data_IF_178569743238
#
_entry.id   IF_178569743238
#
_cell.length_a   1.000
_cell.length_b   1.000
_cell.length_c   1.000
_cell.angle_alpha   90.00
_cell.angle_beta   90.00
_cell.angle_gamma   90.00
#
_symmetry.space_group_name_H-M   'P 1'
#
loop_
_entity.id
_entity.type
_entity.pdbx_description
1 polymer ?
#
# COMPACT_ATOMS: atom_id res chain seq x y z
N UNK A 1 9.07 -4.73 14.54
CA UNK A 1 10.32 -3.82 15.10
C UNK A 1 10.70 -2.23 14.67
N UNK A 2 9.93 -2.10 13.48
CA UNK A 2 10.30 -0.36 13.27
C UNK A 2 9.41 0.08 13.61
N UNK A 3 8.40 -0.08 14.43
CA UNK A 3 7.03 1.07 15.18
C UNK A 3 7.57 1.41 16.24
N UNK A 4 8.28 0.18 16.96
CA UNK A 4 9.10 0.31 18.32
C UNK A 4 10.00 1.01 18.25
N UNK A 5 10.78 1.03 17.09
CA UNK A 5 12.51 1.97 16.76
C UNK A 5 11.92 3.58 16.76
N UNK A 6 10.47 3.85 15.96
CA UNK A 6 9.99 5.27 15.55
C UNK A 6 9.25 5.28 16.71
N UNK A 7 8.12 4.86 17.50
CA UNK A 7 8.36 5.13 18.87
C UNK A 7 9.52 5.80 20.17
N UNK A 8 10.62 5.04 19.64
CA UNK A 8 11.57 5.50 20.88
C UNK A 8 12.01 7.06 20.28
N UNK A 9 12.29 6.71 18.87
CA UNK A 9 12.97 8.14 18.58
C UNK A 9 12.12 9.31 18.68
N UNK A 10 10.74 9.36 18.90
CA UNK A 10 9.95 10.11 19.34
C UNK A 10 10.40 10.62 20.73
N UNK A 11 9.86 9.51 21.46
CA UNK A 11 10.21 9.72 22.55
C UNK A 11 11.35 10.25 23.24
N UNK A 12 12.74 9.84 22.62
CA UNK A 12 13.92 10.54 22.57
C UNK A 12 13.59 12.04 22.64
N UNK A 13 13.25 12.71 21.31
CA UNK A 13 13.27 13.96 20.70
C UNK A 13 12.36 14.73 21.92
N UNK A 14 11.15 14.44 22.53
CA UNK A 14 10.43 14.96 23.18
C UNK A 14 11.21 15.09 24.27
N UNK A 15 11.91 13.89 25.18
CA UNK A 15 12.05 13.92 26.49
C UNK A 15 13.45 14.95 27.23
N UNK A 16 14.24 15.15 25.48
CA UNK A 16 15.62 16.08 25.07
C UNK A 16 14.86 17.35 25.23
N UNK A 17 13.89 17.68 24.48
CA UNK A 17 13.28 18.99 24.39
C UNK A 17 12.28 19.29 26.05
N UNK A 18 11.84 18.53 26.56
CA UNK A 18 11.23 18.68 27.99
C UNK A 18 12.50 19.03 28.78
N UNK A 19 13.82 18.33 28.83
CA UNK A 19 15.00 18.19 29.26
C UNK A 19 15.23 19.63 29.58
N UNK A 20 15.41 20.10 27.94
CA UNK A 20 16.46 21.48 28.11
C UNK A 20 15.42 22.91 28.59
N UNK A 21 13.73 22.66 28.54
CA UNK A 21 13.35 23.68 29.15
C UNK A 21 13.30 23.58 30.45
N UNK A 22 12.87 22.30 31.43
CA UNK A 22 12.46 22.10 32.59
C UNK A 22 13.50 22.23 33.11
N UNK A 23 13.60 23.16 34.55
CA UNK A 23 14.63 23.46 35.91
C UNK A 23 14.89 22.16 36.63
N UNK A 24 15.88 21.19 36.92
CA UNK A 24 15.85 20.88 37.76
C UNK A 24 15.52 21.08 38.98
N UNK A 25 15.18 21.76 39.55
CA UNK A 25 14.72 21.70 40.63
C UNK A 25 12.84 21.60 40.60
N UNK A 26 12.26 21.55 39.84
CA UNK A 26 11.21 20.85 39.63
C UNK A 26 11.05 19.31 40.12
N UNK A 27 11.92 18.92 39.75
CA UNK A 27 12.45 17.21 39.80
C UNK A 27 13.10 16.85 41.39
N UNK A 28 13.61 17.89 41.94
CA UNK A 28 14.16 17.89 43.55
C UNK A 28 13.25 18.01 44.70
N UNK A 29 11.82 18.00 44.23
CA UNK A 29 10.29 18.59 45.06
C UNK A 29 9.87 17.13 45.31
N UNK A 30 10.57 16.00 44.44
CA UNK A 30 9.81 14.82 44.19
C UNK A 30 10.44 14.05 45.16
N UNK A 31 9.79 13.60 46.41
CA UNK A 31 10.73 12.43 46.96
C UNK A 31 10.18 11.14 47.14
N UNK A 32 10.99 10.37 46.33
CA UNK A 32 10.63 8.84 45.58
C UNK A 32 11.38 7.97 47.04
N UNK A 33 12.88 8.54 46.74
CA UNK A 33 13.71 7.68 48.06
C UNK A 33 13.49 8.41 49.13
N UNK A 34 12.87 7.98 50.37
CA UNK A 34 13.02 8.69 51.78
C UNK A 34 14.85 8.86 51.93
N UNK A 35 15.02 9.83 52.59
CA UNK A 35 16.35 10.05 53.50
C UNK A 35 16.63 9.00 54.38
N UNK A 36 15.95 8.69 55.49
CA UNK A 36 15.56 8.16 56.75
C UNK A 36 15.57 6.60 56.26
N UNK A 37 15.47 5.89 55.39
CA UNK A 37 15.72 4.61 54.81
C UNK A 37 17.04 4.18 54.09
N UNK A 38 17.57 5.03 53.76
CA UNK A 38 19.41 5.21 53.45
C UNK A 38 19.61 5.38 54.73
N UNK A 39 19.42 6.38 55.22
CA UNK A 39 20.43 6.79 56.70
C UNK A 39 20.69 5.46 57.78
N UNK A 40 19.37 4.57 57.21
CA UNK A 40 19.38 3.21 58.10
C UNK A 40 19.79 2.26 57.80
N UNK A 41 20.31 2.52 56.31
CA UNK A 41 20.56 1.36 56.15
C UNK A 41 22.33 1.75 55.88
N UNK A 42 23.57 0.93 57.02
CA UNK A 42 24.74 0.73 56.75
C UNK A 42 25.49 0.65 55.84
N UNK A 43 25.25 -0.03 54.78
CA UNK A 43 25.38 -0.13 52.94
C UNK A 43 25.81 1.34 52.25
N UNK A 44 24.63 2.00 52.33
CA UNK A 44 23.93 3.03 51.20
C UNK A 44 24.47 4.34 51.80
N UNK A 45 25.21 4.32 52.63
CA UNK A 45 25.94 6.03 53.06
C UNK A 45 26.64 7.44 52.06
N UNK A 46 27.02 6.51 51.13
CA UNK A 46 27.48 7.21 49.99
C UNK A 46 26.83 7.64 48.58
N UNK A 47 25.58 6.93 48.86
CA UNK A 47 24.32 7.82 47.59
C UNK A 47 24.14 8.92 48.21
N UNK A 48 23.94 10.26 47.18
CA UNK A 48 23.27 11.43 47.16
C UNK A 48 21.51 11.21 47.17
N UNK A 49 20.65 11.14 48.05
CA UNK A 49 19.54 10.96 47.90
C UNK A 49 18.99 11.66 46.90
N UNK A 50 19.12 13.31 46.97
CA UNK A 50 18.59 14.24 45.68
C UNK A 50 18.78 13.71 44.75
N UNK A 51 20.10 14.10 44.08
CA UNK A 51 20.64 13.34 43.06
C UNK A 51 19.60 12.07 42.55
N UNK A 52 19.87 11.09 43.33
CA UNK A 52 19.25 10.09 42.96
C UNK A 52 17.61 9.90 42.92
N UNK A 53 16.96 10.84 43.48
CA UNK A 53 15.34 11.12 43.22
C UNK A 53 15.53 11.73 41.87
N UNK A 54 16.15 12.89 41.59
CA UNK A 54 15.87 13.44 40.29
C UNK A 54 16.01 12.80 38.93
N UNK A 55 17.19 11.84 39.15
CA UNK A 55 18.03 10.30 38.57
C UNK A 55 16.19 9.77 37.98
N UNK A 56 15.73 9.13 38.99
CA UNK A 56 14.85 8.32 39.27
C UNK A 56 13.87 9.09 38.58
N UNK A 57 13.20 10.21 38.41
CA UNK A 57 12.40 11.11 38.07
C UNK A 57 12.44 10.82 36.45
N UNK A 58 13.39 11.69 36.39
CA UNK A 58 14.08 11.77 34.79
C UNK A 58 13.85 10.52 33.88
N UNK A 59 14.00 9.04 34.62
CA UNK A 59 13.88 8.17 33.93
C UNK A 59 12.33 7.57 34.03
N UNK A 60 11.62 7.60 34.97
CA UNK A 60 10.13 7.59 35.04
C UNK A 60 9.85 8.07 34.19
N UNK A 61 9.89 9.91 33.79
CA UNK A 61 9.34 10.25 32.45
C UNK A 61 9.45 10.30 31.64
N UNK A 62 11.44 9.90 31.15
CA UNK A 62 11.12 8.76 29.80
C UNK A 62 10.45 7.72 29.62
N UNK A 63 10.38 6.59 30.44
CA UNK A 63 9.40 5.46 30.17
C UNK A 63 8.37 5.83 30.18
N UNK A 64 7.26 6.95 30.78
CA UNK A 64 6.44 7.19 30.56
C UNK A 64 6.17 7.77 28.68
N UNK A 65 7.03 8.95 28.28
CA UNK A 65 6.87 9.30 27.05
C UNK A 65 7.23 8.18 25.73
N UNK A 66 7.69 7.31 26.48
CA UNK A 66 8.35 6.33 25.93
C UNK A 66 7.24 4.91 25.70
N UNK A 67 6.51 4.70 26.50
CA UNK A 67 5.53 3.82 26.47
C UNK A 67 3.98 4.92 26.03
N UNK A 68 4.28 5.90 25.95
CA UNK A 68 3.03 6.79 25.31
C UNK A 68 3.40 6.82 24.08
N UNK A 69 4.64 7.01 23.65
CA UNK A 69 4.96 7.30 21.88
C UNK A 69 4.75 5.59 21.48
N UNK A 70 5.28 4.51 21.94
CA UNK A 70 4.87 3.52 21.78
C UNK A 70 3.18 3.15 21.33
N UNK A 71 2.18 3.37 22.26
CA UNK A 71 1.23 3.17 21.87
C UNK A 71 0.56 4.27 20.92
N UNK A 72 0.71 5.44 20.81
CA UNK A 72 0.60 6.01 19.96
C UNK A 72 0.86 5.52 18.48
N UNK A 73 1.97 5.03 18.21
CA UNK A 73 2.42 4.10 16.91
C UNK A 73 1.88 3.12 17.00
N UNK A 74 1.67 2.16 17.98
CA UNK A 74 0.52 1.06 17.87
C UNK A 74 -0.49 1.29 16.92
N UNK A 75 -1.43 2.44 17.79
CA UNK A 75 -2.65 2.68 16.77
C UNK A 75 -2.89 3.15 16.04
N UNK A 76 -1.92 4.11 15.27
CA UNK A 76 -0.91 4.26 14.13
C UNK A 76 -0.87 3.99 13.45
N UNK A 77 -0.50 2.52 13.46
CA UNK A 77 0.00 1.50 12.45
C UNK A 77 -1.14 0.53 12.45
N UNK A 78 -2.45 0.65 12.88
CA UNK A 78 -3.89 -0.13 13.01
C UNK A 78 -4.41 0.41 11.81
N UNK A 79 -4.05 1.91 11.09
CA UNK A 79 -4.90 2.49 10.30
C UNK A 79 -5.19 1.81 8.97
N UNK A 80 -5.80 0.59 8.57
CA UNK A 80 -6.61 -0.39 7.44
C UNK A 80 -6.96 0.39 6.57
N UNK A 81 -7.37 1.89 6.36
CA UNK A 81 -7.99 2.18 5.29
C UNK A 81 -7.46 3.97 5.27
N UNK A 82 -7.63 4.67 4.48
CA UNK A 82 -7.33 6.33 4.42
C UNK A 82 -8.33 6.50 3.09
N UNK A 83 -9.39 7.35 3.40
CA UNK A 83 -10.22 8.13 2.18
C UNK A 83 -10.14 8.91 1.55
N UNK A 84 -10.28 9.60 0.49
CA UNK A 84 -9.76 10.91 -0.07
C UNK A 84 -11.05 11.32 -1.02
N UNK A 85 -11.66 12.50 -0.59
CA UNK A 85 -12.61 12.93 -0.74
C UNK A 85 -12.61 13.92 -1.73
N UNK A 86 -12.98 13.89 -3.10
CA UNK A 86 -12.88 14.92 -3.95
C UNK A 86 -14.50 15.61 -4.02
N UNK A 87 -14.44 16.50 -5.02
CA UNK A 87 -16.20 17.39 -4.99
C UNK A 87 -17.26 16.15 -5.72
N UNK A 88 -17.03 15.06 -6.70
CA UNK A 88 -17.49 14.42 -7.45
C UNK A 88 -16.64 13.32 -7.68
N UNK A 89 -15.70 12.91 -6.58
CA UNK A 89 -14.77 11.24 -6.36
C UNK A 89 -15.19 10.74 -4.77
N UNK A 90 -14.92 9.53 -4.87
CA UNK A 90 -14.08 9.45 -3.46
C UNK A 90 -13.25 8.03 -3.91
N UNK A 91 -12.16 8.49 -2.98
CA UNK A 91 -11.05 7.16 -3.70
C UNK A 91 -10.86 6.72 -1.48
N UNK A 92 -10.41 5.21 -1.81
CA UNK A 92 -10.47 4.74 -0.76
C UNK A 92 -9.03 3.83 -0.43
N UNK A 93 -8.32 3.78 0.20
CA UNK A 93 -6.88 3.11 -0.03
C UNK A 93 -6.91 2.32 0.88
N UNK A 94 -7.14 0.63 1.13
CA UNK A 94 -7.14 0.06 2.02
C UNK A 94 -6.29 -0.94 2.18
N UNK A 95 -6.14 -1.69 3.08
CA UNK A 95 -5.30 -2.90 3.39
C UNK A 95 -6.33 -4.15 2.94
N UNK A 96 -6.15 -5.02 2.28
CA UNK A 96 -7.31 -6.54 1.69
C UNK A 96 -6.49 -7.44 0.78
N UNK A 97 -6.69 -7.74 0.58
CA UNK A 97 -7.09 -9.62 -0.12
C UNK A 97 -8.16 -8.76 -1.66
N UNK A 98 -7.99 -9.01 -2.65
CA UNK A 98 -9.25 -8.25 -3.80
C UNK A 98 -9.80 -9.47 -3.96
N UNK A 99 -9.38 -10.28 -4.01
CA UNK A 99 -10.74 -11.32 -4.74
C UNK A 99 -11.54 -11.83 -3.47
N UNK A 100 -10.86 -11.12 -2.24
CA UNK A 100 -11.98 -11.39 -0.76
C UNK A 100 -13.02 -10.37 -0.53
N UNK A 101 -13.08 -9.13 -2.04
CA UNK A 101 -14.26 -8.01 -1.47
C UNK A 101 -15.26 -8.84 -2.35
N UNK A 102 -16.59 -8.23 -1.65
CA UNK A 102 -18.08 -8.68 -1.88
C UNK A 102 -18.92 -7.39 -2.14
N UNK A 103 -19.50 -7.19 -3.10
CA UNK A 103 -20.78 -6.02 -3.03
C UNK A 103 -20.14 -4.93 -4.12
N UNK A 104 -19.05 -5.29 -5.16
CA UNK A 104 -18.63 -4.66 -5.64
C UNK A 104 -17.88 -4.55 -6.74
N UNK A 105 -17.35 -4.16 -7.30
CA UNK A 105 -16.81 -4.98 -9.29
C UNK A 105 -15.20 -4.59 -8.74
N UNK A 106 -14.58 -5.91 -9.53
CA UNK A 106 -13.20 -5.91 -8.52
C UNK A 106 -12.67 -6.33 -10.50
N UNK A 107 -11.30 -5.75 -10.16
CA UNK A 107 -10.42 -5.20 -11.41
C UNK A 107 -9.27 -6.33 -11.24
N UNK A 108 -9.22 -7.44 -12.40
CA UNK A 108 -8.42 -8.54 -12.79
C UNK A 108 -7.38 -7.84 -13.45
N UNK A 109 -6.44 -7.83 -13.15
CA UNK A 109 -5.49 -7.72 -14.18
C UNK A 109 -4.60 -9.06 -14.73
N UNK A 110 -4.75 -9.07 -16.01
CA UNK A 110 -4.09 -10.09 -16.67
C UNK A 110 -2.68 -9.82 -17.88
N UNK A 111 -2.45 -10.19 -18.72
CA UNK A 111 -1.32 -9.90 -19.78
C UNK A 111 -2.29 -9.56 -20.73
N UNK A 112 -1.45 -8.48 -21.50
CA UNK A 112 -2.15 -7.95 -22.96
C UNK A 112 -2.71 -8.64 -23.79
N UNK A 113 -2.54 -10.20 -24.11
CA UNK A 113 -3.56 -11.41 -24.66
C UNK A 113 -4.31 -12.00 -24.00
N UNK A 114 -4.37 -11.48 -23.08
CA UNK A 114 -5.79 -11.83 -21.78
C UNK A 114 -5.18 -13.69 -21.68
N UNK A 115 -4.25 -13.93 -21.62
CA UNK A 115 -3.72 -15.76 -20.77
C UNK A 115 -4.13 -16.30 -20.00
N UNK A 116 -4.83 -17.48 -20.07
CA UNK A 116 -5.43 -18.17 -18.77
C UNK A 116 -4.46 -19.32 -18.50
N UNK A 117 -3.40 -19.36 -18.99
CA UNK A 117 -2.52 -21.03 -18.52
C UNK A 117 -1.73 -20.26 -17.52
N UNK A 118 -2.06 -21.04 -16.44
CA UNK A 118 -1.52 -20.88 -14.99
C UNK A 118 -0.29 -21.92 -14.80
N UNK A 119 1.03 -21.58 -14.45
CA UNK A 119 2.07 -22.54 -14.69
C UNK A 119 3.43 -22.21 -13.73
N UNK A 120 4.57 -22.52 -14.24
CA UNK A 120 5.67 -22.22 -13.47
C UNK A 120 6.32 -21.76 -14.92
N UNK A 121 6.25 -21.70 -16.08
CA UNK A 121 6.75 -21.21 -16.99
C UNK A 121 7.61 -19.40 -16.94
N UNK A 122 8.19 -18.86 -17.89
CA UNK A 122 8.44 -17.67 -17.85
C UNK A 122 7.65 -16.72 -17.95
N UNK A 123 6.40 -16.87 -19.19
CA UNK A 123 5.29 -16.61 -19.76
C UNK A 123 4.21 -16.79 -18.84
N UNK A 124 4.04 -17.87 -18.26
CA UNK A 124 3.05 -18.30 -17.38
C UNK A 124 2.48 -17.31 -16.26
N UNK A 125 1.43 -17.41 -15.88
CA UNK A 125 0.65 -16.51 -14.88
C UNK A 125 0.92 -17.45 -13.14
N UNK A 126 1.61 -16.31 -12.55
CA UNK A 126 1.90 -16.75 -11.41
C UNK A 126 0.97 -17.48 -10.06
N UNK A 127 0.79 -19.00 -10.03
CA UNK A 127 -0.58 -19.13 -9.15
C UNK A 127 -0.45 -18.03 -7.56
N UNK A 128 0.51 -17.61 -7.00
CA UNK A 128 -0.26 -16.79 -5.95
C UNK A 128 -0.39 -15.18 -6.70
N UNK A 129 -0.42 -14.90 -7.58
CA UNK A 129 -1.00 -13.82 -8.20
C UNK A 129 -2.45 -13.75 -8.35
N UNK A 130 -2.95 -12.42 -8.22
CA UNK A 130 -4.45 -12.08 -8.24
C UNK A 130 -4.82 -12.92 -9.46
N UNK A 131 -4.52 -12.54 -10.77
CA UNK A 131 -5.12 -13.52 -11.66
C UNK A 131 -4.84 -15.07 -11.44
N UNK A 132 -3.97 -15.47 -11.03
CA UNK A 132 -3.78 -16.83 -11.08
C UNK A 132 -4.37 -17.51 -10.17
N UNK A 133 -4.64 -16.66 -8.86
CA UNK A 133 -5.96 -17.43 -7.99
C UNK A 133 -7.63 -16.87 -8.51
N UNK A 134 -7.51 -15.86 -9.27
CA UNK A 134 -8.76 -15.96 -9.85
C UNK A 134 -9.21 -17.54 -10.91
N UNK A 135 -8.24 -17.64 -11.34
CA UNK A 135 -8.19 -18.40 -12.72
C UNK A 135 -8.92 -19.92 -12.16
N UNK A 136 -7.80 -20.02 -11.09
CA UNK A 136 -8.26 -21.28 -10.44
C UNK A 136 -9.31 -21.39 -9.50
N UNK A 137 -10.34 -20.20 -9.11
CA UNK A 137 -11.48 -20.16 -8.68
C UNK A 137 -12.22 -20.29 -10.10
N UNK A 138 -12.23 -20.07 -11.24
CA UNK A 138 -12.89 -19.83 -12.36
C UNK A 138 -12.62 -20.74 -13.66
N UNK A 139 -12.70 -22.01 -13.28
CA UNK A 139 -11.73 -23.16 -14.28
C UNK A 139 -12.74 -22.98 -15.79
N UNK A 140 -13.80 -22.64 -15.59
CA UNK A 140 -14.45 -22.78 -16.67
C UNK A 140 -14.58 -21.27 -17.65
N UNK A 141 -13.76 -20.72 -17.10
CA UNK A 141 -13.68 -18.41 -17.36
C UNK A 141 -13.32 -19.22 -19.27
N UNK A 142 -14.01 -18.69 -20.34
CA UNK A 142 -13.93 -18.41 -21.56
C UNK A 142 -13.75 -17.26 -21.66
N UNK A 143 -12.30 -16.65 -21.54
CA UNK A 143 -12.27 -15.69 -22.07
C UNK A 143 -11.96 -14.62 -23.40
N UNK A 144 -11.82 -16.08 -24.10
CA UNK A 144 -11.90 -15.61 -25.91
C UNK A 144 -13.68 -15.34 -25.77
N UNK A 145 -14.38 -16.06 -25.46
CA UNK A 145 -15.92 -15.66 -25.48
C UNK A 145 -16.34 -13.91 -24.99
N UNK A 146 -16.00 -14.02 -24.48
CA UNK A 146 -15.70 -12.13 -23.20
C UNK A 146 -15.40 -11.39 -24.38
N UNK A 147 -13.96 -11.80 -24.47
CA UNK A 147 -13.62 -10.71 -25.81
C UNK A 147 -14.52 -10.54 -27.04
N UNK A 148 -15.21 -11.44 -27.33
CA UNK A 148 -15.95 -11.30 -28.77
C UNK A 148 -17.50 -10.28 -28.30
N UNK A 149 -17.73 -10.83 -27.65
CA UNK A 149 -18.99 -10.27 -26.69
C UNK A 149 -19.32 -8.72 -26.43
N UNK A 150 -17.76 -8.34 -25.81
CA UNK A 150 -17.13 -6.83 -25.21
C UNK A 150 -17.35 -6.11 -26.61
N UNK A 151 -16.87 -6.51 -27.71
CA UNK A 151 -16.31 -5.77 -28.86
C UNK A 151 -14.99 -4.79 -28.47
N UNK A 152 -14.21 -5.41 -27.61
CA UNK A 152 -13.23 -4.54 -27.48
C UNK A 152 -12.31 -5.00 -28.75
N UNK A 153 -11.21 -3.84 -29.35
CA UNK A 153 -10.90 -3.68 -30.64
C UNK A 153 -9.64 -4.18 -30.09
N UNK A 154 -8.85 -4.89 -30.58
CA UNK A 154 -7.49 -5.69 -30.81
C UNK A 154 -6.44 -4.39 -30.96
N UNK A 155 -4.90 -4.77 -30.75
CA UNK A 155 -4.31 -3.62 -31.67
C UNK A 155 -3.44 -4.17 -32.66
N UNK A 156 -3.47 -3.15 -33.41
CA UNK A 156 -2.72 -3.44 -35.29
C UNK A 156 -1.72 -4.35 -34.57
N UNK A 157 -0.79 -4.46 -34.00
CA UNK A 157 0.50 -5.13 -33.19
C UNK A 157 0.26 -6.62 -32.95
N UNK A 158 1.04 -7.53 -32.80
CA UNK A 158 0.76 -8.79 -32.48
C UNK A 158 1.67 -9.03 -31.07
N UNK A 159 1.55 -9.31 -30.04
CA UNK A 159 2.31 -9.88 -28.90
C UNK A 159 3.80 -10.17 -29.28
N UNK A 160 4.47 -9.77 -29.01
CA UNK A 160 6.06 -10.26 -28.84
C UNK A 160 7.02 -11.54 -28.47
N UNK A 161 5.86 -12.05 -27.68
CA UNK A 161 6.08 -13.52 -27.23
C UNK A 161 5.77 -14.60 -27.97
N UNK A 162 4.67 -14.55 -28.46
CA UNK A 162 3.73 -15.31 -28.79
C UNK A 162 3.32 -15.13 -30.34
N UNK A 163 3.18 -13.92 -30.94
CA UNK A 163 2.19 -13.17 -31.95
C UNK A 163 0.99 -13.65 -32.22
N UNK A 164 0.50 -13.70 -30.77
CA UNK A 164 -0.94 -13.60 -30.93
C UNK A 164 -1.91 -12.53 -30.67
N UNK A 165 -2.92 -12.18 -31.27
CA UNK A 165 -3.48 -11.13 -30.66
C UNK A 165 -3.38 -10.47 -29.43
N UNK A 166 -3.25 -9.07 -29.25
CA UNK A 166 -2.93 -8.20 -28.28
C UNK A 166 -3.97 -7.17 -28.00
N UNK A 167 -4.15 -6.43 -26.51
CA UNK A 167 -5.20 -5.58 -26.65
C UNK A 167 -4.17 -4.20 -25.81
N UNK A 168 -4.39 -3.10 -25.85
CA UNK A 168 -3.37 -2.52 -25.49
C UNK A 168 -4.44 -2.28 -23.59
N UNK A 169 -3.06 -1.96 -22.78
CA UNK A 169 -2.66 -1.77 -21.45
C UNK A 169 -3.86 -0.83 -20.96
N UNK A 170 -4.82 -1.17 -20.29
CA UNK A 170 -5.73 -0.19 -19.34
C UNK A 170 -7.40 -1.23 -20.41
N UNK A 171 -7.40 -1.63 -21.46
CA UNK A 171 -8.54 -2.24 -21.88
C UNK A 171 -9.20 -2.92 -20.89
N UNK A 172 -10.65 -2.98 -20.67
CA UNK A 172 -11.28 -3.95 -20.04
C UNK A 172 -12.50 -5.06 -20.78
N UNK A 173 -12.64 -5.68 -19.88
CA UNK A 173 -13.48 -7.02 -20.54
C UNK A 173 -14.22 -7.20 -19.46
N UNK A 174 -15.35 -7.53 -19.14
CA UNK A 174 -16.28 -7.43 -17.96
C UNK A 174 -16.94 -8.88 -18.21
N UNK A 175 -16.65 -9.58 -17.29
CA UNK A 175 -17.37 -10.68 -16.73
C UNK A 175 -17.81 -10.49 -15.00
N UNK A 176 -19.57 -10.19 -15.17
CA UNK A 176 -20.35 -9.93 -14.35
C UNK A 176 -19.68 -8.69 -13.63
N UNK A 177 -19.28 -9.05 -11.79
CA UNK A 177 -19.16 -8.22 -11.33
C UNK A 177 -17.45 -8.05 -11.21
N UNK A 178 -16.92 -8.77 -12.24
CA UNK A 178 -15.23 -9.19 -12.64
C UNK A 178 -14.93 -7.87 -13.81
N UNK A 179 -14.09 -7.72 -13.67
CA UNK A 179 -13.32 -6.62 -14.94
C UNK A 179 -12.25 -6.87 -14.89
N UNK A 180 -11.70 -7.64 -16.43
CA UNK A 180 -10.76 -8.28 -16.38
C UNK A 180 -9.68 -7.02 -17.31
N UNK A 181 -8.52 -6.81 -16.88
CA UNK A 181 -7.88 -5.42 -17.46
C UNK A 181 -6.80 -6.58 -18.38
N UNK A 182 -6.30 -5.78 -19.12
CA UNK A 182 -5.27 -6.08 -20.30
C UNK A 182 -3.94 -5.05 -19.50
N UNK A 183 -3.01 -5.72 -19.48
CA UNK A 183 -1.76 -5.21 -18.48
C UNK A 183 -0.67 -4.85 -18.80
N UNK A 184 0.04 -6.19 -18.53
CA UNK A 184 1.32 -6.78 -18.40
C UNK A 184 1.38 -6.98 -20.32
N UNK A 185 2.54 -6.28 -20.63
CA UNK A 185 3.59 -6.89 -22.33
C UNK A 185 4.23 -7.76 -21.54
N UNK A 186 4.41 -8.79 -23.05
CA UNK A 186 5.63 -9.67 -23.01
C UNK A 186 6.61 -9.45 -24.05
N UNK A 187 7.87 -9.68 -23.64
CA UNK A 187 9.49 -9.56 -24.59
C UNK A 187 8.75 -11.19 -24.89
N UNK A 188 9.81 -11.41 -26.20
CA UNK A 188 9.93 -12.49 -26.99
C UNK A 188 10.34 -13.65 -25.83
N UNK A 189 11.15 -13.52 -25.11
CA UNK A 189 11.60 -14.65 -24.24
C UNK A 189 10.47 -14.73 -22.97
N UNK A 190 9.43 -14.57 -22.49
CA UNK A 190 7.85 -14.33 -21.98
C UNK A 190 8.22 -13.73 -20.91
N UNK A 191 9.26 -12.56 -20.63
CA UNK A 191 9.30 -11.90 -19.50
C UNK A 191 8.50 -10.85 -19.41
N UNK A 192 8.36 -9.83 -18.29
CA UNK A 192 7.18 -8.90 -18.64
C UNK A 192 8.14 -7.48 -19.08
N UNK A 193 7.80 -6.90 -20.25
CA UNK A 193 8.18 -5.81 -20.67
C UNK A 193 8.44 -4.79 -19.75
N UNK A 194 9.28 -4.12 -20.07
CA UNK A 194 9.17 -2.50 -19.19
C UNK A 194 8.31 -1.54 -19.38
N UNK A 195 8.01 -0.72 -18.55
CA UNK A 195 6.93 0.30 -19.01
C UNK A 195 7.68 1.12 -18.60
N UNK A 196 7.61 2.42 -19.48
CA UNK A 196 8.11 4.16 -19.09
C UNK A 196 6.65 4.62 -17.89
N UNK A 197 6.90 5.18 -17.54
CA UNK A 197 6.33 6.56 -16.62
C UNK A 197 5.21 6.88 -17.77
N UNK A 198 5.73 7.81 -18.55
CA UNK A 198 4.27 8.23 -19.95
C UNK A 198 3.39 6.68 -20.13
N UNK A 199 3.91 5.53 -20.98
CA UNK A 199 3.03 4.11 -21.39
C UNK A 199 2.16 3.48 -20.07
N UNK A 200 2.86 4.15 -18.46
CA UNK A 200 1.58 3.75 -17.43
C UNK A 200 0.82 4.67 -16.93
N UNK A 201 0.74 6.13 -17.34
CA UNK A 201 -0.12 7.10 -17.29
C UNK A 201 -1.15 6.83 -18.08
N UNK A 202 -0.83 6.48 -19.51
CA UNK A 202 -1.67 6.15 -20.63
C UNK A 202 -2.41 4.92 -20.55
N UNK A 203 -1.52 3.72 -19.87
CA UNK A 203 -2.39 3.13 -19.55
C UNK A 203 -3.48 2.99 -18.15
N UNK A 204 -3.05 3.56 -17.30
CA UNK A 204 -4.21 4.04 -16.36
C UNK A 204 -5.16 5.60 -16.74
N UNK A 205 -5.16 6.35 -17.70
CA UNK A 205 -6.26 6.96 -18.86
C UNK A 205 -7.25 6.73 -19.00
N UNK A 206 -6.30 5.02 -20.37
CA UNK A 206 -7.63 4.29 -20.38
C UNK A 206 -8.24 3.40 -19.34
N UNK A 207 -7.69 2.97 -18.32
CA UNK A 207 -8.28 2.35 -17.71
C UNK A 207 -9.54 3.08 -16.89
N UNK A 208 -9.33 4.48 -16.81
CA UNK A 208 -10.50 4.97 -15.52
C UNK A 208 -11.67 5.22 -16.47
N UNK A 209 -11.12 5.95 -17.89
CA UNK A 209 -12.33 5.61 -19.22
C UNK A 209 -13.01 3.95 -19.10
N UNK A 210 -12.12 3.19 -18.89
CA UNK A 210 -13.23 1.58 -19.16
C UNK A 210 -13.63 1.44 -18.03
N UNK A 211 -13.28 1.86 -17.35
CA UNK A 211 -14.07 1.77 -15.66
C UNK A 211 -15.04 2.61 -16.08
N UNK A 212 -15.29 3.48 -16.02
CA UNK A 212 -16.49 4.56 -15.96
C UNK A 212 -17.38 4.05 -16.95
N UNK A 213 -17.04 3.26 -18.55
CA UNK A 213 -18.01 2.50 -19.06
C UNK A 213 -18.36 1.27 -18.83
N UNK A 214 -17.86 0.61 -18.43
CA UNK A 214 -18.40 -0.67 -17.52
C UNK A 214 -18.75 -0.80 -16.19
N UNK A 215 -18.61 -0.09 -15.18
CA UNK A 215 -19.12 -0.31 -14.02
C UNK A 215 -20.64 0.01 -14.00
N UNK A 216 -21.02 -0.82 -13.12
CA UNK A 216 -22.72 -1.37 -12.82
C UNK A 216 -23.14 -0.38 -11.50
N UNK A 217 -22.95 0.83 -11.26
CA UNK A 217 -23.01 2.09 -9.77
C UNK A 217 -22.79 1.22 -8.93
N UNK A 218 -21.54 -0.01 -8.63
CA UNK A 218 -20.97 -0.38 -7.66
C UNK A 218 -19.21 0.41 -7.03
N UNK A 219 -19.52 0.13 -6.05
CA UNK A 219 -17.83 0.25 -5.77
C UNK A 219 -16.93 -0.56 -6.76
N UNK A 220 -15.71 0.02 -6.90
CA UNK A 220 -14.47 -0.43 -7.61
C UNK A 220 -13.63 -0.90 -6.99
N UNK A 221 -12.99 -2.12 -6.80
CA UNK A 221 -12.20 -2.45 -6.50
C UNK A 221 -10.83 -2.86 -7.47
N UNK A 222 -9.92 -2.13 -7.29
CA UNK A 222 -8.42 -2.71 -7.84
C UNK A 222 -6.96 -3.06 -6.99
N UNK A 223 -6.26 -3.26 -7.93
CA UNK A 223 -4.74 -3.89 -7.10
C UNK A 223 -4.05 -2.47 -7.23
N UNK A 224 -3.12 -2.46 -6.88
CA UNK A 224 -1.64 -1.45 -6.94
C UNK A 224 -1.23 -1.85 -8.06
N UNK A 225 -1.47 -1.11 -9.44
CA UNK A 225 -0.74 -2.06 -10.39
C UNK A 225 0.30 -1.39 -10.66
N UNK A 226 0.87 -2.56 -11.10
CA UNK A 226 2.56 -2.34 -11.47
C UNK A 226 3.48 -2.50 -10.20
N UNK A 227 2.66 -2.96 -9.25
CA UNK A 227 3.57 -3.57 -7.66
C UNK A 227 3.84 -4.87 -7.79
N UNK A 228 3.72 -5.80 -9.19
CA UNK A 228 3.89 -7.42 -9.00
C UNK A 228 5.20 -7.93 -10.11
N UNK A 229 5.09 -8.41 -10.98
CA UNK A 229 5.92 -8.47 -11.93
C UNK A 229 6.74 -7.15 -12.95
N UNK A 230 5.86 -6.72 -13.03
CA UNK A 230 5.87 -5.25 -13.60
C UNK A 230 7.31 -4.23 -13.93
N UNK A 231 8.22 -4.27 -14.38
CA UNK A 231 9.22 -3.48 -14.56
C UNK A 231 9.11 -2.12 -15.09
N UNK A 232 9.84 -0.84 -14.80
CA UNK A 232 9.83 0.44 -14.96
C UNK A 232 10.97 0.49 -15.37
N UNK A 233 10.91 1.40 -16.66
CA UNK A 233 11.85 1.70 -17.21
C UNK A 233 12.72 3.30 -16.61
N UNK A 234 13.72 3.48 -15.64
CA UNK A 234 13.95 4.01 -14.75
C UNK A 234 15.72 3.90 -14.58
N UNK A 235 16.37 4.94 -15.29
CA UNK A 235 17.70 4.76 -15.25
C UNK A 235 18.13 4.15 -14.10
N UNK A 236 17.92 4.35 -13.08
CA UNK A 236 18.82 3.43 -11.94
C UNK A 236 18.21 2.56 -10.95
N UNK A 237 16.58 2.56 -11.10
CA UNK A 237 16.02 1.22 -10.10
C UNK A 237 14.84 0.72 -11.46
N UNK A 238 15.65 -0.94 -11.30
CA UNK A 238 13.84 -1.57 -12.18
C UNK A 238 12.61 -2.13 -11.46
N UNK A 239 12.27 -1.02 -10.88
CA UNK A 239 10.88 -1.12 -10.01
C UNK A 239 10.56 0.53 -9.30
N UNK A 240 9.27 0.93 -9.30
CA UNK A 240 8.92 2.00 -8.59
C UNK A 240 8.27 1.53 -7.26
N UNK A 241 8.67 2.32 -6.48
CA UNK A 241 8.11 1.84 -4.88
C UNK A 241 6.55 2.08 -4.71
N UNK A 242 6.27 0.68 -4.43
CA UNK A 242 4.41 0.47 -4.34
C UNK A 242 4.19 1.79 -3.57
N UNK A 243 4.58 2.64 -2.78
CA UNK A 243 3.73 3.95 -2.34
C UNK A 243 3.95 4.85 -3.71
N UNK A 244 4.76 5.14 -4.27
CA UNK A 244 5.03 6.17 -5.60
C UNK A 244 3.43 5.66 -7.01
N UNK A 245 3.76 4.12 -7.12
CA UNK A 245 2.65 3.79 -7.30
C UNK A 245 1.01 4.06 -7.12
N UNK A 246 0.86 4.13 -6.28
CA UNK A 246 -0.31 4.44 -5.43
C UNK A 246 -0.79 5.60 -5.82
N UNK A 247 0.30 6.68 -5.52
CA UNK A 247 0.20 8.24 -5.53
C UNK A 247 -0.08 8.37 -7.02
N UNK A 248 0.75 7.87 -7.88
CA UNK A 248 0.40 8.33 -9.17
C UNK A 248 -0.94 7.62 -9.43
N UNK A 249 -1.36 6.61 -9.08
CA UNK A 249 -2.87 6.02 -9.23
C UNK A 249 -3.79 7.40 -8.69
N UNK A 250 -3.87 7.68 -7.79
CA UNK A 250 -4.58 8.55 -7.02
C UNK A 250 -4.53 10.05 -7.87
N UNK A 251 -3.12 10.08 -8.00
CA UNK A 251 -3.13 11.37 -8.66
C UNK A 251 -3.75 11.27 -10.46
N UNK A 252 -3.72 10.40 -10.93
CA UNK A 252 -3.79 10.18 -12.12
C UNK A 252 -5.59 10.02 -12.83
N UNK A 253 -5.92 9.58 -11.46
CA UNK A 253 -7.67 9.58 -11.34
C UNK A 253 -8.37 11.28 -10.96
N UNK A 254 -7.42 11.46 -9.93
CA UNK A 254 -8.01 12.76 -9.14
C UNK A 254 -7.98 13.68 -10.83
N UNK A 255 -6.90 14.03 -11.18
CA UNK A 255 -6.81 14.56 -13.28
C UNK A 255 -7.85 13.63 -14.28
N UNK A 256 -8.09 12.74 -13.95
CA UNK A 256 -9.40 12.23 -15.47
C UNK A 256 -10.59 13.04 -15.31
N UNK A 257 -11.22 13.46 -16.45
CA UNK A 257 -11.97 13.14 -16.46
C UNK A 257 -13.56 12.10 -16.42
N UNK A 258 -13.27 11.16 -16.13
CA UNK A 258 -13.56 9.77 -15.81
C UNK A 258 -13.97 9.32 -14.59
N UNK A 259 -15.01 9.94 -14.07
CA UNK A 259 -15.78 9.66 -12.21
C UNK A 259 -16.50 8.95 -12.12
N UNK A 260 -16.44 8.04 -11.15
CA UNK A 260 -17.26 7.31 -10.76
C UNK A 260 -18.00 8.12 -9.84
N UNK A 261 -19.58 7.55 -9.31
CA UNK A 261 -20.50 8.02 -8.74
C UNK A 261 -20.45 7.37 -7.90
N UNK A 262 -19.90 5.92 -6.77
CA UNK A 262 -19.15 5.36 -6.17
C UNK A 262 -18.10 5.53 -5.94
N UNK A 263 -17.39 4.51 -5.33
CA UNK A 263 -16.16 4.58 -4.53
C UNK A 263 -15.05 3.66 -5.13
N UNK A 264 -14.20 4.60 -5.29
CA UNK A 264 -12.87 3.89 -5.86
C UNK A 264 -11.72 3.16 -4.99
N UNK A 265 -11.80 1.54 -4.60
CA UNK A 265 -11.10 0.99 -3.83
C UNK A 265 -9.91 0.63 -4.33
N UNK A 266 -8.69 1.39 -3.34
CA UNK A 266 -7.27 0.97 -4.02
C UNK A 266 -6.66 -0.30 -3.14
N UNK A 267 -6.87 -1.20 -3.35
CA UNK A 267 -6.60 -2.62 -2.39
C UNK A 267 -4.99 -2.76 -2.41
N UNK A 268 -4.40 -2.30 -1.10
CA UNK A 268 -2.94 -3.10 -0.78
C UNK A 268 -2.96 -4.21 0.03
N UNK A 269 -1.75 -4.96 -0.41
CA UNK A 269 -1.22 -5.65 0.40
C UNK A 269 -0.59 -5.40 1.37
N UNK A 270 -0.40 -5.89 2.84
CA UNK A 270 0.53 -5.36 3.62
C UNK A 270 1.63 -6.10 2.80
N UNK A 271 2.89 -4.71 3.38
CA UNK A 271 4.14 -4.76 2.86
C UNK A 271 4.81 -3.59 3.22
N UNK A 272 5.79 -4.41 3.75
CA UNK A 272 7.12 -2.58 4.44
C UNK A 272 7.25 -1.71 3.46
N UNK A 273 7.34 -1.92 2.63
CA UNK A 273 7.74 -0.70 1.28
C UNK A 273 6.43 0.20 0.99
N UNK A 274 5.23 0.18 1.75
CA UNK A 274 3.97 0.82 1.72
C UNK A 274 3.30 1.33 2.92
N UNK A 275 3.26 2.39 3.29
CA UNK A 275 2.55 2.80 4.68
C UNK A 275 0.99 3.96 3.96
N UNK A 276 0.05 3.20 4.60
CA UNK A 276 -1.30 4.45 4.70
C UNK A 276 -0.40 5.71 5.14
N UNK A 277 0.07 6.47 5.86
CA UNK A 277 0.61 7.13 7.34
C UNK A 277 0.96 8.66 5.90
N UNK A 278 1.13 7.87 4.59
CA UNK A 278 2.40 8.66 3.51
C UNK A 278 1.14 9.26 2.54
N UNK A 279 0.02 8.85 2.53
CA UNK A 279 -1.41 9.36 1.56
C UNK A 279 -1.77 10.37 1.93
N UNK A 280 -1.47 11.15 0.99
CA UNK A 280 -2.17 12.88 0.69
C UNK A 280 -3.25 12.96 0.30
#
# INVERSE_FOLDING_TARGET
MKIVKRGLIWAFALFSAIMTFLSESIFSNCCIVNKEIIEKGKYFSWIDVEATNITIMKVLVFVGLAVTAIFFSCVHSQIRKKTIKGNNYSIVVEYGELLKKKNGQRLINFDECFTTTVGTGTADIKKDSVCGQYLIQNPNLNVQALIAASGVKPCRRKSKYNKSTCYEPGTIVANGDDLLMAFTRLESNGKSMKFTVEEYLKCLSLLWEEIDNNYNNKDVYIPVLGSGITRFENGVSQSIPKQELVDLMISSYKLSLHKLKNTLHIVCRKSDDFSMDKIS
#
